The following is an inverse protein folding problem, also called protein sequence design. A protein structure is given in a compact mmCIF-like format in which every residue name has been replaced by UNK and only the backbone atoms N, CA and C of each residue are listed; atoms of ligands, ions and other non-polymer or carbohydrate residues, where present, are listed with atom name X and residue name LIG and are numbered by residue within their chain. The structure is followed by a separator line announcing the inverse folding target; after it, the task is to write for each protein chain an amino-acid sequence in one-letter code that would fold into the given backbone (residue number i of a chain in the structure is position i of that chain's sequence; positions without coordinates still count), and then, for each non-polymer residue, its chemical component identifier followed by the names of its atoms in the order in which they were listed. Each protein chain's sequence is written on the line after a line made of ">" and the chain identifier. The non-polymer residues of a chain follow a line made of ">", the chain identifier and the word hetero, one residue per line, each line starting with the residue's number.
data_IF_408144032950
#
_entry.id   IF_408144032950
#
_cell.length_a   1.000
_cell.length_b   1.000
_cell.length_c   1.000
_cell.angle_alpha   90.00
_cell.angle_beta   90.00
_cell.angle_gamma   90.00
#
_symmetry.space_group_name_H-M   'P 1'
#
loop_
_entity.id
_entity.type
_entity.pdbx_description
1 polymer ?
#
# COMPACT_ATOMS: atom_id res chain seq x y z
N UNK A 1 -37.30 -7.47 -10.74
CA UNK A 1 -36.64 -7.10 -12.37
C UNK A 1 -34.81 -7.24 -12.31
N UNK A 2 -34.27 -7.80 -11.08
CA UNK A 2 -32.81 -8.20 -11.11
C UNK A 2 -32.09 -8.89 -12.02
N UNK A 3 -32.53 -10.12 -12.56
CA UNK A 3 -32.14 -11.18 -13.28
C UNK A 3 -31.32 -11.07 -14.67
N UNK A 4 -31.00 -10.13 -15.12
CA UNK A 4 -30.62 -10.21 -16.26
C UNK A 4 -29.06 -9.46 -16.21
N UNK A 5 -28.99 -8.78 -15.35
CA UNK A 5 -27.50 -7.94 -15.33
C UNK A 5 -26.60 -9.12 -14.79
N UNK A 6 -27.00 -10.09 -14.35
CA UNK A 6 -25.71 -10.92 -13.50
C UNK A 6 -24.83 -11.70 -15.46
N UNK A 7 -25.82 -12.43 -15.54
CA UNK A 7 -25.88 -13.23 -16.92
C UNK A 7 -24.76 -12.55 -17.72
N UNK A 8 -24.67 -11.61 -18.14
CA UNK A 8 -24.21 -10.66 -19.41
C UNK A 8 -22.63 -10.54 -19.18
N UNK A 9 -22.26 -10.63 -17.60
CA UNK A 9 -21.26 -10.54 -17.41
C UNK A 9 -19.98 -11.89 -17.93
N UNK A 10 -20.87 -13.18 -17.32
CA UNK A 10 -19.83 -13.72 -17.32
C UNK A 10 -19.61 -14.56 -19.04
N UNK A 11 -20.03 -14.19 -20.01
CA UNK A 11 -20.06 -14.26 -21.31
C UNK A 11 -18.98 -13.31 -21.53
N UNK A 12 -18.57 -12.25 -21.05
CA UNK A 12 -17.66 -11.29 -21.63
C UNK A 12 -15.88 -11.80 -21.53
N UNK A 13 -15.45 -12.24 -22.54
CA UNK A 13 -14.31 -12.73 -23.06
C UNK A 13 -13.32 -11.49 -23.57
N UNK A 14 -12.14 -11.16 -23.20
CA UNK A 14 -11.13 -10.00 -23.42
C UNK A 14 -11.20 -10.74 -24.58
N UNK A 15 -10.49 -9.34 -25.62
CA UNK A 15 -9.91 -9.87 -27.06
C UNK A 15 -8.24 -9.80 -26.16
N UNK A 16 -7.98 -10.07 -27.51
CA UNK A 16 -6.37 -10.00 -27.17
C UNK A 16 -5.82 -8.92 -26.89
N UNK A 17 -5.01 -8.41 -25.77
CA UNK A 17 -4.64 -7.15 -25.65
C UNK A 17 -5.86 -6.39 -24.72
N UNK A 18 -6.74 -6.74 -24.03
CA UNK A 18 -7.61 -6.10 -23.25
C UNK A 18 -7.09 -5.57 -22.12
N UNK A 19 -6.41 -7.08 -21.51
CA UNK A 19 -6.39 -7.29 -19.96
C UNK A 19 -4.78 -6.60 -19.60
N UNK A 20 -4.03 -6.28 -21.28
CA UNK A 20 -2.74 -5.61 -20.47
C UNK A 20 -3.27 -4.18 -20.95
N UNK A 21 -4.02 -3.62 -21.48
CA UNK A 21 -4.45 -2.41 -21.76
C UNK A 21 -5.13 -2.03 -20.56
N UNK A 22 -6.32 -2.87 -19.56
CA UNK A 22 -6.36 -2.59 -18.46
C UNK A 22 -5.66 -2.51 -17.97
N UNK A 23 -4.42 -3.38 -17.36
CA UNK A 23 -3.52 -3.60 -16.50
C UNK A 23 -2.76 -2.15 -16.64
N UNK A 24 -2.64 -1.38 -17.17
CA UNK A 24 -1.71 0.02 -17.69
C UNK A 24 -2.54 1.03 -17.14
N UNK A 25 -3.67 0.88 -17.64
CA UNK A 25 -4.52 2.22 -17.00
C UNK A 25 -5.13 2.32 -15.94
N UNK A 26 -4.45 1.10 -14.98
CA UNK A 26 -5.18 0.92 -14.00
C UNK A 26 -3.68 0.28 -13.09
N UNK A 27 -2.59 0.54 -12.87
CA UNK A 27 -1.21 0.46 -13.20
C UNK A 27 -1.30 -0.05 -11.40
N UNK A 28 -1.71 1.69 -10.95
CA UNK A 28 -1.79 2.03 -9.52
C UNK A 28 -2.31 0.88 -8.63
N UNK A 29 -3.44 0.28 -9.11
CA UNK A 29 -4.18 -0.64 -8.39
C UNK A 29 -3.54 -1.97 -8.46
N UNK A 30 -3.04 -2.45 -9.11
CA UNK A 30 -2.02 -3.94 -9.01
C UNK A 30 -0.77 -3.45 -9.12
N UNK A 31 -0.30 -1.94 -8.63
CA UNK A 31 1.10 -2.13 -8.17
C UNK A 31 1.49 -2.69 -6.59
N UNK A 32 2.69 -3.63 -6.70
CA UNK A 32 2.74 -4.29 -5.36
C UNK A 32 3.79 -3.30 -4.43
N UNK A 33 2.96 -2.41 -3.35
CA UNK A 33 4.21 -1.39 -2.10
C UNK A 33 5.20 -2.28 -1.99
N UNK A 34 6.32 -1.18 -1.76
CA UNK A 34 7.47 -1.58 -1.07
C UNK A 34 7.55 -2.31 -0.01
N UNK A 35 8.75 -3.19 0.18
CA UNK A 35 8.75 -3.54 1.86
C UNK A 35 10.12 -3.59 2.27
N UNK A 36 10.13 -3.74 3.75
CA UNK A 36 11.65 -3.63 4.67
C UNK A 36 11.63 -4.84 4.98
N UNK A 37 12.80 -5.54 5.35
CA UNK A 37 13.08 -6.68 6.24
C UNK A 37 14.59 -5.51 7.16
N UNK A 38 14.53 -5.68 8.05
CA UNK A 38 15.54 -4.69 8.94
C UNK A 38 15.64 -5.33 10.39
N UNK A 39 16.67 -5.21 11.10
CA UNK A 39 16.99 -4.75 12.26
C UNK A 39 17.59 -3.72 12.74
N UNK A 40 17.56 -3.51 13.87
CA UNK A 40 17.65 -2.14 14.97
C UNK A 40 18.39 -2.33 15.95
N UNK A 41 19.08 -0.80 16.31
CA UNK A 41 19.50 -1.02 18.05
C UNK A 41 19.19 0.75 17.90
N UNK A 42 18.66 0.69 19.28
CA UNK A 42 17.70 1.39 19.73
C UNK A 42 18.69 2.48 20.87
N UNK A 43 19.23 3.69 19.94
CA UNK A 43 20.16 4.55 20.51
C UNK A 43 20.03 5.16 21.82
N UNK A 44 18.74 5.81 22.46
CA UNK A 44 17.99 6.64 22.84
C UNK A 44 17.81 8.22 22.58
N UNK A 45 17.31 8.67 23.24
CA UNK A 45 16.34 10.38 22.63
C UNK A 45 17.62 11.43 22.28
N UNK A 46 18.73 10.94 22.86
CA UNK A 46 20.23 11.78 22.85
C UNK A 46 21.27 11.33 23.21
N UNK A 47 21.56 9.87 21.83
CA UNK A 47 23.17 9.50 22.43
C UNK A 47 24.27 10.51 22.59
N UNK A 48 25.44 10.60 22.65
CA UNK A 48 26.36 10.83 22.98
C UNK A 48 27.07 10.69 21.48
N UNK A 49 27.62 11.55 20.62
CA UNK A 49 28.48 10.87 19.28
C UNK A 49 28.96 10.23 19.65
N UNK A 50 30.04 10.11 20.39
CA UNK A 50 31.12 9.18 21.16
C UNK A 50 30.35 7.42 21.05
N UNK A 51 29.81 7.34 21.79
CA UNK A 51 28.79 5.99 21.83
C UNK A 51 28.05 5.77 20.75
N UNK A 52 27.37 6.45 19.61
CA UNK A 52 26.86 5.89 17.85
C UNK A 52 28.22 5.19 17.35
N UNK A 53 29.40 5.95 17.58
CA UNK A 53 30.34 5.53 16.68
C UNK A 53 31.27 4.19 17.29
N UNK A 54 31.70 4.10 18.89
CA UNK A 54 31.77 2.86 19.39
C UNK A 54 30.58 1.66 18.79
N UNK A 55 29.67 1.97 19.21
CA UNK A 55 28.46 1.12 18.62
C UNK A 55 28.80 0.34 16.84
N UNK A 56 28.42 1.51 15.99
CA UNK A 56 29.04 1.47 15.14
C UNK A 56 30.62 0.92 14.72
N UNK A 57 31.32 0.74 14.75
CA UNK A 57 32.64 0.15 15.11
C UNK A 57 32.88 -1.11 15.81
N UNK A 58 32.19 -1.36 16.57
CA UNK A 58 31.65 -2.78 17.35
C UNK A 58 31.10 -3.52 16.33
N UNK A 59 30.03 -2.87 15.71
CA UNK A 59 29.45 -4.20 14.57
C UNK A 59 29.77 -3.82 13.32
N UNK A 60 30.85 -3.32 13.17
CA UNK A 60 31.54 -3.41 11.86
C UNK A 60 32.83 -4.30 12.18
N UNK A 61 33.42 -4.17 13.32
CA UNK A 61 34.46 -5.08 13.87
C UNK A 61 34.17 -6.79 13.83
N UNK A 62 33.09 -7.07 14.26
CA UNK A 62 32.28 -8.21 14.64
C UNK A 62 31.18 -8.22 14.16
N UNK A 63 30.78 -9.00 13.21
CA UNK A 63 29.78 -9.04 12.06
C UNK A 63 28.73 -10.18 13.15
N UNK A 64 29.29 -11.10 14.32
CA UNK A 64 28.91 -11.70 15.08
C UNK A 64 28.20 -11.26 16.76
N UNK A 65 28.55 -10.25 16.25
CA UNK A 65 28.10 -9.64 17.81
C UNK A 65 25.96 -9.65 17.63
N UNK A 66 25.65 -10.02 18.92
CA UNK A 66 24.20 -9.96 18.61
C UNK A 66 23.50 -8.58 19.05
N UNK A 67 23.07 -8.23 17.82
CA UNK A 67 22.62 -6.64 18.32
C UNK A 67 21.75 -6.08 19.44
N UNK A 68 20.79 -7.38 19.68
CA UNK A 68 19.80 -7.18 20.71
C UNK A 68 19.92 -7.16 22.52
N UNK A 69 21.33 -7.14 22.43
CA UNK A 69 22.07 -7.10 23.39
C UNK A 69 22.78 -5.51 23.42
N UNK A 70 22.79 -4.82 22.38
CA UNK A 70 23.47 -3.12 22.47
C UNK A 70 22.24 -2.00 22.53
N UNK A 71 23.21 -1.59 22.84
CA UNK A 71 22.28 0.46 22.77
C UNK A 71 21.14 0.33 24.09
N UNK A 72 20.40 0.74 23.90
CA UNK A 72 19.65 0.98 25.26
C UNK A 72 18.19 0.12 25.18
N UNK A 73 17.42 -0.40 26.52
CA UNK A 73 16.41 -0.80 26.18
C UNK A 73 15.10 -0.34 25.94
N UNK A 74 14.51 -0.68 24.77
CA UNK A 74 13.00 0.04 24.85
C UNK A 74 11.95 -1.47 24.15
N UNK A 75 10.89 -1.34 24.29
CA UNK A 75 9.91 -1.93 23.85
C UNK A 75 9.37 -2.32 22.46
N UNK A 76 10.31 -1.50 20.99
CA UNK A 76 10.19 -1.51 20.07
C UNK A 76 11.15 -3.06 19.37
N UNK A 77 10.49 -3.78 18.94
CA UNK A 77 10.67 -4.87 17.79
C UNK A 77 12.93 -4.81 17.35
N UNK A 78 13.47 -5.28 17.83
CA UNK A 78 14.78 -5.73 17.24
C UNK A 78 15.17 -5.93 16.01
N UNK A 79 14.00 -6.77 15.88
CA UNK A 79 14.54 -7.35 14.19
C UNK A 79 12.55 -7.04 13.34
N UNK A 80 12.69 -7.05 12.48
CA UNK A 80 11.27 -7.27 11.43
C UNK A 80 11.52 -7.86 10.69
N UNK A 81 10.43 -8.68 9.98
CA UNK A 81 10.31 -9.15 8.60
C UNK A 81 10.07 -8.23 8.07
N UNK A 82 10.13 -8.80 6.60
CA UNK A 82 9.02 -7.78 5.39
C UNK A 82 7.65 -6.96 5.28
N UNK A 83 8.14 -5.89 5.89
CA UNK A 83 6.65 -5.10 6.17
C UNK A 83 6.61 -4.08 5.11
N UNK A 84 5.34 -3.49 5.19
CA UNK A 84 4.66 -2.24 4.15
C UNK A 84 5.31 -0.82 4.96
N UNK A 85 5.22 0.22 4.17
CA UNK A 85 5.22 1.66 4.86
C UNK A 85 4.64 1.70 5.96
N UNK A 86 3.19 1.71 6.02
CA UNK A 86 2.45 1.86 7.16
C UNK A 86 2.66 1.31 8.33
N UNK A 87 3.01 -0.26 8.07
CA UNK A 87 3.38 -0.72 9.30
C UNK A 87 4.61 -0.76 10.36
N UNK A 88 5.61 -0.23 9.33
CA UNK A 88 6.85 0.13 9.76
C UNK A 88 6.53 1.40 10.34
N UNK A 89 6.00 2.22 9.94
CA UNK A 89 5.63 3.79 10.15
C UNK A 89 4.57 3.54 11.79
N UNK A 90 4.04 3.02 11.77
CA UNK A 90 2.88 2.32 12.59
C UNK A 90 4.03 2.48 14.01
N UNK A 91 4.79 1.52 13.78
CA UNK A 91 5.72 0.96 14.53
C UNK A 91 6.65 1.93 15.69
N UNK A 92 7.28 2.77 14.50
CA UNK A 92 8.81 3.87 14.63
C UNK A 92 8.16 4.90 14.75
N UNK A 93 6.92 5.22 13.93
CA UNK A 93 6.73 7.18 13.90
C UNK A 93 6.58 7.11 12.26
N UNK A 94 5.95 8.06 12.11
CA UNK A 94 5.68 8.72 10.54
C UNK A 94 6.68 8.81 9.81
N UNK A 95 6.94 8.62 8.65
CA UNK A 95 8.30 8.55 7.88
C UNK A 95 9.41 8.28 8.36
N UNK A 96 9.54 6.76 8.98
CA UNK A 96 10.54 6.31 9.11
C UNK A 96 11.29 5.16 8.21
N UNK A 97 9.77 4.88 7.83
CA UNK A 97 10.30 4.34 6.35
C UNK A 97 10.97 4.55 5.25
N UNK A 98 10.10 5.74 5.07
CA UNK A 98 10.99 7.04 4.17
C UNK A 98 12.57 6.72 4.15
N UNK A 99 13.16 7.07 5.61
CA UNK A 99 14.19 7.20 5.64
C UNK A 99 15.44 6.29 6.03
N UNK A 100 14.68 5.60 6.45
CA UNK A 100 15.57 3.70 6.17
C UNK A 100 15.32 3.26 4.82
N UNK A 101 14.74 3.27 3.63
CA UNK A 101 14.67 3.06 2.58
C UNK A 101 15.73 3.08 1.76
N UNK A 102 16.52 4.28 1.86
CA UNK A 102 17.79 4.19 1.27
C UNK A 102 18.81 3.98 1.59
N UNK A 103 18.73 3.12 2.85
CA UNK A 103 19.98 2.33 3.26
C UNK A 103 20.17 1.18 2.51
N UNK A 104 21.28 1.05 1.81
CA UNK A 104 21.24 0.03 0.99
C UNK A 104 21.66 -0.93 2.11
N UNK A 105 21.07 -2.52 1.83
CA UNK A 105 21.25 -3.80 2.28
C UNK A 105 22.77 -4.40 2.53
N UNK A 106 22.67 -5.03 4.05
CA UNK A 106 23.77 -5.64 4.19
C UNK A 106 24.83 -4.38 5.13
N UNK A 107 24.70 -3.10 5.72
CA UNK A 107 25.39 -2.62 6.32
C UNK A 107 24.66 -2.13 7.54
N UNK A 108 25.17 -1.51 8.65
CA UNK A 108 24.43 -0.55 9.91
C UNK A 108 24.44 0.59 9.47
N UNK A 109 23.98 1.17 9.30
CA UNK A 109 23.75 2.40 9.34
C UNK A 109 22.67 3.46 10.19
N UNK A 110 23.07 4.80 10.25
CA UNK A 110 22.32 5.54 10.75
C UNK A 110 23.42 7.23 11.39
N UNK A 111 23.10 7.46 12.76
CA UNK A 111 21.79 7.31 13.24
C UNK A 111 20.45 7.63 12.48
N UNK A 112 19.31 6.92 12.57
CA UNK A 112 18.07 7.05 12.32
C UNK A 112 17.40 7.49 12.96
N UNK A 113 16.21 9.30 12.71
CA UNK A 113 15.15 9.53 13.45
C UNK A 113 14.13 8.89 13.65
N UNK A 114 13.68 8.35 14.87
CA UNK A 114 12.18 8.15 14.82
C UNK A 114 11.08 8.61 15.90
N UNK A 115 10.13 8.32 15.60
CA UNK A 115 9.14 8.69 16.88
C UNK A 115 10.02 8.40 18.21
N UNK A 116 10.65 7.96 18.92
CA UNK A 116 11.07 7.45 20.41
C UNK A 116 12.19 7.75 20.57
N UNK A 117 13.22 8.25 19.40
CA UNK A 117 14.54 8.08 19.30
C UNK A 117 15.38 7.94 17.79
N UNK A 118 16.60 7.62 18.64
CA UNK A 118 17.94 7.81 17.69
C UNK A 118 17.82 5.98 17.15
N UNK A 119 18.45 5.40 16.05
CA UNK A 119 18.27 3.85 15.82
C UNK A 119 19.21 4.01 14.82
N UNK A 120 20.34 2.74 15.20
CA UNK A 120 21.04 1.88 14.06
C UNK A 120 20.10 1.21 13.37
N UNK A 121 20.36 0.84 12.06
CA UNK A 121 19.30 -0.07 11.39
C UNK A 121 20.32 -0.79 10.02
N UNK A 122 20.04 -2.02 10.27
CA UNK A 122 20.93 -2.96 9.09
C UNK A 122 19.30 -3.30 8.58
N UNK A 123 19.71 -3.04 7.24
CA UNK A 123 18.58 -3.61 6.20
C UNK A 123 19.03 -4.88 5.87
N UNK A 124 17.87 -6.15 6.01
CA UNK A 124 18.35 -7.71 5.79
C UNK A 124 17.30 -7.72 4.53
N UNK A 125 16.65 -7.48 3.96
CA UNK A 125 15.62 -7.31 3.06
C UNK A 125 14.98 -6.38 2.50
N UNK A 126 15.35 -5.75 1.03
CA UNK A 126 14.44 -4.67 -0.02
C UNK A 126 14.10 -5.39 -0.46
N UNK A 127 12.44 -5.04 -0.56
CA UNK A 127 11.63 -4.75 -1.94
C UNK A 127 11.03 -3.97 -2.32
N UNK A 128 11.58 -3.40 -3.70
CA UNK A 128 11.17 -2.20 -4.14
C UNK A 128 9.57 -2.43 -4.30
N UNK A 129 8.54 -0.91 -4.53
CA UNK A 129 7.64 -1.19 -5.29
C UNK A 129 7.59 -1.42 -6.51
N UNK A 130 6.88 -2.46 -7.34
CA UNK A 130 6.58 -2.92 -8.88
C UNK A 130 5.65 -3.22 -8.91
N UNK A 131 5.27 -2.51 -10.16
CA UNK A 131 3.89 -2.97 -11.32
C UNK A 131 4.36 -4.97 -11.39
N UNK A 132 3.22 -5.86 -11.45
CA UNK A 132 3.30 -6.98 -11.19
C UNK A 132 3.30 -7.53 -12.92
N UNK A 133 3.76 -8.36 -13.41
CA UNK A 133 3.26 -8.55 -14.69
C UNK A 133 2.04 -9.58 -14.93
N UNK A 134 1.59 -9.07 -16.21
CA UNK A 134 -0.27 -9.65 -16.20
C UNK A 134 -0.02 -11.58 -15.60
N UNK A 135 0.73 -11.90 -15.75
CA UNK A 135 0.34 -13.41 -15.88
C UNK A 135 0.57 -13.65 -13.96
N UNK A 136 0.87 -12.67 -13.23
CA UNK A 136 0.92 -12.86 -12.06
C UNK A 136 -0.62 -12.45 -11.13
N UNK A 137 -1.10 -11.28 -12.08
CA UNK A 137 -2.32 -11.01 -11.53
C UNK A 137 -3.50 -11.05 -12.56
N UNK A 138 -3.39 -12.21 -13.58
CA UNK A 138 -4.34 -11.80 -15.05
C UNK A 138 -5.68 -12.30 -13.90
N UNK A 139 -5.63 -12.95 -12.95
CA UNK A 139 -7.32 -13.31 -12.67
C UNK A 139 -7.77 -11.85 -11.90
N UNK A 140 -6.66 -11.25 -11.15
CA UNK A 140 -7.45 -10.19 -10.51
C UNK A 140 -8.23 -9.08 -12.17
N UNK A 141 -7.10 -8.85 -12.85
CA UNK A 141 -7.37 -8.19 -13.69
C UNK A 141 -8.59 -8.26 -14.66
N UNK A 142 -8.78 -10.20 -15.26
CA UNK A 142 -10.17 -10.20 -16.06
C UNK A 142 -11.04 -9.62 -15.13
N UNK A 143 -11.11 -10.38 -13.69
CA UNK A 143 -12.15 -10.02 -12.75
C UNK A 143 -12.83 -8.37 -13.19
N UNK A 144 -11.88 -7.54 -12.76
CA UNK A 144 -12.06 -6.17 -12.93
C UNK A 144 -12.04 -5.38 -14.13
N UNK A 145 -11.87 -6.21 -15.55
CA UNK A 145 -12.17 -5.67 -16.72
C UNK A 145 -13.76 -6.49 -16.66
N UNK A 146 -13.95 -7.40 -16.60
CA UNK A 146 -15.67 -7.66 -16.49
C UNK A 146 -15.88 -6.64 -15.65
N UNK A 147 -15.67 -6.50 -14.41
CA UNK A 147 -16.59 -5.39 -13.67
C UNK A 147 -16.63 -3.99 -14.34
N UNK A 148 -15.99 -3.74 -15.00
CA UNK A 148 -16.02 -1.96 -15.47
C UNK A 148 -16.65 -2.16 -17.07
N UNK A 149 -16.31 -3.26 -17.73
CA UNK A 149 -17.02 -3.64 -19.05
C UNK A 149 -18.89 -4.07 -19.07
N UNK A 150 -18.89 -4.56 -17.76
CA UNK A 150 -20.46 -4.58 -16.97
C UNK A 150 -21.07 -2.88 -17.11
N UNK A 151 -20.34 -2.35 -15.99
CA UNK A 151 -20.45 -1.04 -15.58
C UNK A 151 -20.94 -0.14 -17.05
N UNK A 152 -19.66 -0.35 -17.71
CA UNK A 152 -20.10 0.46 -19.15
C UNK A 152 -21.35 0.19 -19.84
N UNK A 153 -21.21 -0.96 -19.82
CA UNK A 153 -22.51 -1.53 -19.91
C UNK A 153 -23.72 -1.15 -19.96
N UNK A 154 -23.65 -0.96 -18.43
CA UNK A 154 -24.82 -0.20 -18.09
C UNK A 154 -25.31 0.85 -18.11
N UNK A 155 -24.55 1.66 -18.19
CA UNK A 155 -24.51 3.21 -18.19
C UNK A 155 -24.84 3.43 -20.04
N UNK A 156 -24.41 2.82 -20.48
CA UNK A 156 -24.97 2.63 -22.23
C UNK A 156 -26.55 2.55 -21.91
N UNK A 157 -27.10 1.52 -21.10
CA UNK A 157 -28.18 1.27 -21.86
C UNK A 157 -29.11 2.22 -20.76
N UNK A 158 -28.36 2.63 -19.45
CA UNK A 158 -29.15 3.87 -19.34
C UNK A 158 -29.51 4.87 -19.28
N UNK A 159 -28.18 5.28 -20.42
CA UNK A 159 -28.05 6.54 -21.32
C UNK A 159 -29.41 6.44 -22.47
N UNK A 160 -29.56 5.31 -23.41
CA UNK A 160 -30.71 4.73 -24.09
C UNK A 160 -31.86 5.25 -23.56
N UNK A 161 -31.82 4.62 -22.19
CA UNK A 161 -33.62 4.95 -21.88
C UNK A 161 -33.65 6.23 -21.25
N UNK A 162 -32.86 7.12 -21.06
CA UNK A 162 -32.61 8.50 -20.57
C UNK A 162 -33.43 9.09 -22.04
N UNK A 163 -32.99 8.70 -22.98
CA UNK A 163 -33.23 9.41 -24.85
C UNK A 163 -34.81 8.92 -24.92
N UNK A 164 -35.05 8.04 -24.47
CA UNK A 164 -36.76 7.29 -24.99
C UNK A 164 -37.91 7.64 -23.62
N UNK A 165 -37.40 8.17 -22.35
CA UNK A 165 -38.45 8.32 -21.68
C UNK A 165 -38.35 10.06 -20.98
N UNK A 166 -39.06 10.73 -20.96
CA UNK A 166 -39.16 12.06 -19.79
C UNK A 166 -39.38 11.46 -18.92
N UNK A 167 -38.83 11.96 -17.80
CA UNK A 167 -38.92 11.94 -16.66
C UNK A 167 -39.25 12.74 -15.81
N UNK A 168 -40.57 13.00 -15.23
CA UNK A 168 -41.56 13.94 -14.91
C UNK A 168 -41.31 13.61 -13.09
N UNK A 169 -40.07 13.94 -12.35
CA UNK A 169 -40.45 13.98 -11.21
C UNK A 169 -41.49 14.99 -10.28
N UNK A 170 -42.41 14.66 -10.09
CA UNK A 170 -43.34 15.24 -9.70
C UNK A 170 -43.32 15.26 -7.96
N UNK A 171 -42.65 16.22 -7.04
CA UNK A 171 -42.46 16.58 -5.67
C UNK A 171 -44.18 16.98 -4.95
N UNK A 172 -44.16 15.82 -4.59
CA UNK A 172 -45.43 15.06 -3.52
C UNK A 172 -45.53 16.25 -2.60
N UNK A 173 -44.93 17.59 -2.54
CA UNK A 173 -44.93 18.23 -1.01
C UNK A 173 -45.45 19.48 -1.32
N UNK A 174 -46.92 19.77 -2.46
CA UNK A 174 -47.26 20.97 -2.33
C UNK A 174 -48.66 20.96 -2.08
N UNK A 175 -49.39 20.52 -1.22
CA UNK A 175 -50.44 20.36 -1.28
C UNK A 175 -51.12 19.90 0.50
N UNK A 176 -51.19 20.78 1.11
CA UNK A 176 -51.64 21.59 2.57
C UNK A 176 -51.63 22.38 3.36
N UNK A 177 -51.70 23.45 2.89
CA UNK A 177 -51.87 25.09 3.50
C UNK A 177 -52.90 25.79 2.96
N UNK A 178 -54.07 25.70 2.55
CA UNK A 178 -55.01 26.69 2.64
C UNK A 178 -56.63 25.95 2.74
N UNK A 179 -56.93 25.77 4.53
CA UNK A 179 -57.79 26.65 4.44
C UNK A 179 -58.03 26.59 6.23
N UNK A 180 -58.32 28.02 6.53
CA UNK A 180 -59.13 28.34 7.85
C UNK A 180 -58.27 28.75 8.64
#
# INVERSE_FOLDING_TARGET
>A
MEFLTDTGADILQPAAGDLEAHLTANEQTYRHEPRLAFEQIYLGKAPSPESVTDLSNTLRSDPATDPSVLGERSLLPAQLGLLRPEAIDGTFGKGFFERIAEIQPGEWAGPVKSGYGLHLVHILDSQPARTPPLEEVRDAVLRDWKAAKAQEIRELHYARLRERFVVEIRDADTASVENR
#
